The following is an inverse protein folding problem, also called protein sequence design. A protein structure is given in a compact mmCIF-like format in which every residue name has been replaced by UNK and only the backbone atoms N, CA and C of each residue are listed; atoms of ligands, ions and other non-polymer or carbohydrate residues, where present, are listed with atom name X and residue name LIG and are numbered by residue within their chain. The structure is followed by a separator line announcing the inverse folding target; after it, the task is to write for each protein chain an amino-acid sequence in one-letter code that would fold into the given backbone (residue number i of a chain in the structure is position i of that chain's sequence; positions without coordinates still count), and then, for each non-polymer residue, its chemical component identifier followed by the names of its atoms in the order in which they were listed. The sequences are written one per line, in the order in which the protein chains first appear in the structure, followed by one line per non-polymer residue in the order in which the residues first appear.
data_IF_755034965702
#
_entry.id   IF_755034965702
#
_cell.length_a   1.000
_cell.length_b   1.000
_cell.length_c   1.000
_cell.angle_alpha   90.00
_cell.angle_beta   90.00
_cell.angle_gamma   90.00
#
_symmetry.space_group_name_H-M   'P 1'
#
loop_
_entity.id
_entity.type
_entity.pdbx_description
1 polymer ?
#
# COMPACT_ATOMS: atom_id res chain seq x y z
N UNK A 1 -20.02 18.56 2.54
CA UNK A 1 -19.64 17.47 3.83
C UNK A 1 -19.79 16.19 3.28
N UNK A 2 -18.71 15.57 3.32
CA UNK A 2 -18.52 13.84 2.55
C UNK A 2 -18.84 13.08 4.06
N UNK A 3 -19.51 11.91 3.84
CA UNK A 3 -19.99 11.08 4.35
C UNK A 3 -18.47 10.12 4.52
N UNK A 4 -18.14 9.63 5.89
CA UNK A 4 -17.00 8.67 5.87
C UNK A 4 -16.97 7.50 5.55
N UNK A 5 -18.37 7.24 5.77
CA UNK A 5 -18.77 5.56 4.91
C UNK A 5 -18.11 5.36 3.60
N UNK A 6 -18.69 6.76 2.64
CA UNK A 6 -18.76 6.94 1.48
C UNK A 6 -17.31 7.05 0.99
N UNK A 7 -16.34 7.77 1.96
CA UNK A 7 -14.66 7.79 1.67
C UNK A 7 -14.56 7.16 1.75
N UNK A 8 -14.56 5.23 2.71
CA UNK A 8 -14.25 4.55 3.09
C UNK A 8 -14.44 3.46 1.78
N UNK A 9 -15.88 3.69 1.18
CA UNK A 9 -16.30 2.80 -0.35
C UNK A 9 -15.04 3.35 -1.39
N UNK A 10 -15.08 4.73 -1.57
CA UNK A 10 -14.45 5.33 -2.82
C UNK A 10 -12.81 4.67 -2.68
N UNK A 11 -12.34 4.53 -1.43
CA UNK A 11 -10.49 4.12 -1.36
C UNK A 11 -10.67 2.58 -1.74
N UNK A 12 -11.65 2.01 -1.18
CA UNK A 12 -11.96 0.23 -1.29
C UNK A 12 -11.88 0.04 -2.57
N UNK A 13 -12.77 0.93 -3.36
CA UNK A 13 -12.93 0.69 -4.96
C UNK A 13 -11.59 1.14 -5.88
N UNK A 14 -10.72 2.07 -5.32
CA UNK A 14 -9.61 2.58 -6.21
C UNK A 14 -8.33 1.55 -5.18
N UNK A 15 -8.77 0.84 -4.41
CA UNK A 15 -8.03 -0.75 -4.17
C UNK A 15 -8.31 -1.90 -5.26
N UNK A 16 -9.09 -2.07 -4.94
CA UNK A 16 -10.18 -2.85 -6.06
C UNK A 16 -9.76 -3.22 -7.40
N UNK A 17 -9.24 -1.76 -7.76
CA UNK A 17 -8.96 -1.35 -9.40
C UNK A 17 -7.19 -1.43 -9.68
N UNK A 18 -6.67 -1.84 -8.46
CA UNK A 18 -5.15 -2.38 -7.89
C UNK A 18 -4.30 -0.68 -7.78
N UNK A 19 -5.62 0.28 -7.14
CA UNK A 19 -5.00 1.59 -6.78
C UNK A 19 -3.86 1.08 -5.37
N UNK A 20 -3.00 1.57 -5.14
CA UNK A 20 -2.15 1.76 -3.76
C UNK A 20 -1.93 2.67 -3.50
N UNK A 21 -2.09 3.89 -3.99
CA UNK A 21 -1.68 5.16 -3.73
C UNK A 21 -2.71 5.96 -3.18
N UNK A 22 -3.10 6.59 -1.93
CA UNK A 22 -3.91 8.42 -1.83
C UNK A 22 -4.47 8.99 -3.08
N UNK A 23 -3.10 8.92 -3.97
CA UNK A 23 -3.41 10.10 -5.43
C UNK A 23 -4.69 9.23 -6.14
N UNK A 24 -4.58 7.86 -6.30
CA UNK A 24 -5.78 7.22 -7.26
C UNK A 24 -7.19 7.41 -6.89
N UNK A 25 -7.64 8.30 -5.98
CA UNK A 25 -8.65 8.54 -5.62
C UNK A 25 -8.97 9.94 -6.36
N UNK A 26 -7.92 10.17 -6.98
CA UNK A 26 -8.01 11.05 -8.34
C UNK A 26 -9.09 10.32 -9.46
N UNK A 27 -8.60 9.17 -9.77
CA UNK A 27 -8.75 8.22 -11.01
C UNK A 27 -10.57 8.43 -10.67
N UNK A 28 -11.36 7.98 -9.65
CA UNK A 28 -12.71 7.94 -9.72
C UNK A 28 -13.41 9.62 -9.75
N UNK A 29 -12.69 10.57 -9.07
CA UNK A 29 -13.06 11.84 -9.37
C UNK A 29 -13.05 12.55 -10.85
N UNK A 30 -12.18 11.94 -11.59
CA UNK A 30 -12.61 12.05 -12.85
C UNK A 30 -14.06 11.57 -13.81
N UNK A 31 -14.29 10.12 -12.74
CA UNK A 31 -15.70 10.23 -13.35
C UNK A 31 -16.77 10.18 -12.64
N UNK A 32 -17.25 11.30 -12.72
CA UNK A 32 -18.22 11.80 -11.80
C UNK A 32 -19.38 11.56 -12.28
N UNK A 33 -19.82 10.94 -13.26
CA UNK A 33 -21.13 10.17 -13.29
C UNK A 33 -21.53 8.81 -13.09
N UNK A 34 -20.05 8.01 -13.15
CA UNK A 34 -20.65 6.62 -12.21
C UNK A 34 -19.97 6.96 -10.57
N UNK A 35 -19.25 7.68 -10.16
CA UNK A 35 -18.31 7.43 -8.85
C UNK A 35 -19.32 8.69 -8.45
N UNK A 36 -20.05 9.69 -8.31
CA UNK A 36 -20.56 10.57 -8.25
C UNK A 36 -19.76 11.68 -7.47
N UNK A 37 -19.89 12.45 -6.13
CA UNK A 37 -19.24 13.30 -5.52
C UNK A 37 -17.85 12.57 -4.60
N UNK A 38 -16.84 12.41 -5.15
CA UNK A 38 -15.43 11.55 -4.70
C UNK A 38 -14.63 12.93 -3.98
N UNK A 39 -14.25 12.37 -2.46
CA UNK A 39 -13.45 13.21 -2.05
C UNK A 39 -12.04 13.73 -1.96
N UNK A 40 -11.26 14.99 -2.18
CA UNK A 40 -10.07 14.81 -2.49
C UNK A 40 -9.12 13.80 -1.38
N UNK A 41 -8.19 13.96 -1.95
CA UNK A 41 -6.75 12.80 -0.83
C UNK A 41 -6.75 13.48 0.65
N UNK A 42 -6.06 14.54 0.60
CA UNK A 42 -6.37 15.36 2.14
C UNK A 42 -7.47 15.28 2.80
N UNK A 43 -8.49 15.23 2.30
CA UNK A 43 -9.96 14.78 3.07
C UNK A 43 -10.23 13.55 3.23
N UNK A 44 -9.74 12.12 2.62
CA UNK A 44 -9.70 10.85 2.35
C UNK A 44 -8.52 10.57 3.74
N UNK A 45 -7.06 10.99 3.72
CA UNK A 45 -6.59 10.97 4.75
C UNK A 45 -7.11 11.22 5.75
N UNK A 46 -7.22 12.31 6.65
CA UNK A 46 -7.87 13.08 7.29
C UNK A 46 -8.85 12.55 8.23
N UNK A 47 -9.75 11.87 7.14
CA UNK A 47 -10.79 10.96 7.62
C UNK A 47 -10.43 9.38 8.35
N UNK A 48 -9.88 8.70 7.58
CA UNK A 48 -9.11 7.56 7.89
C UNK A 48 -8.26 7.76 9.52
N UNK A 49 -7.56 8.84 8.96
CA UNK A 49 -6.83 9.03 10.46
C UNK A 49 -7.99 9.08 11.79
N UNK A 50 -9.05 10.02 11.89
CA UNK A 50 -10.08 10.40 12.47
C UNK A 50 -10.59 8.93 13.05
N UNK A 51 -10.80 8.01 11.94
CA UNK A 51 -11.25 6.75 11.98
C UNK A 51 -10.58 5.60 13.22
N UNK A 52 -9.13 5.60 12.35
CA UNK A 52 -8.29 4.75 13.23
C UNK A 52 -8.27 5.39 14.87
N UNK A 53 -8.13 6.61 14.79
CA UNK A 53 -7.75 7.22 16.33
C UNK A 53 -9.27 6.20 17.13
N UNK A 54 -10.37 6.34 16.51
CA UNK A 54 -11.47 5.34 17.07
C UNK A 54 -11.67 3.98 17.16
N UNK A 55 -10.67 3.32 16.28
CA UNK A 55 -10.72 2.34 16.31
C UNK A 55 -10.42 1.14 17.16
N UNK A 56 -10.92 0.30 17.82
CA UNK A 56 -10.47 -0.49 19.03
C UNK A 56 -9.53 -1.27 19.08
N UNK A 57 -8.94 -1.37 20.21
CA UNK A 57 -7.74 -2.45 20.19
C UNK A 57 -7.43 -3.48 19.45
N UNK A 58 -8.98 -4.03 19.89
CA UNK A 58 -8.90 -5.77 19.39
C UNK A 58 -8.82 -5.59 17.07
N UNK A 59 -9.82 -4.53 16.98
CA UNK A 59 -9.71 -4.04 14.94
C UNK A 59 -8.25 -3.55 14.72
N UNK A 60 -7.43 -2.90 15.56
CA UNK A 60 -5.80 -2.87 15.64
C UNK A 60 -5.12 -3.84 15.53
N UNK A 61 -5.58 -4.39 16.44
CA UNK A 61 -4.59 -5.84 16.17
C UNK A 61 -4.77 -7.01 15.22
N UNK A 62 -5.97 -7.31 14.65
CA UNK A 62 -6.94 -7.96 13.32
C UNK A 62 -5.92 -7.15 12.27
N UNK A 63 -6.08 -5.80 11.66
CA UNK A 63 -5.68 -4.77 11.06
C UNK A 63 -4.24 -5.32 10.70
N UNK A 64 -3.06 -5.71 11.84
CA UNK A 64 -1.39 -5.60 12.01
C UNK A 64 -1.52 -7.22 11.52
N UNK A 65 -2.15 -7.92 12.25
CA UNK A 65 -2.14 -9.60 11.91
C UNK A 65 -2.46 -9.90 10.22
N UNK A 66 -3.76 -9.18 9.37
CA UNK A 66 -3.50 -9.27 8.41
C UNK A 66 -2.64 -8.34 7.43
N UNK A 67 -2.08 -7.37 7.56
CA UNK A 67 -0.82 -6.71 7.15
C UNK A 67 0.25 -7.87 7.37
N UNK A 68 0.75 -8.37 8.28
CA UNK A 68 1.26 -9.29 8.48
C UNK A 68 1.75 -10.84 7.84
N UNK A 69 0.38 -10.99 7.33
CA UNK A 69 0.41 -12.38 6.61
C UNK A 69 0.13 -12.10 5.45
N UNK A 70 -0.31 -11.05 4.85
CA UNK A 70 -0.31 -10.38 3.66
C UNK A 70 0.91 -10.24 3.46
N UNK A 71 2.00 -9.60 4.23
CA UNK A 71 3.15 -9.44 3.66
C UNK A 71 3.85 -10.80 3.51
N UNK A 72 3.95 -11.40 4.45
CA UNK A 72 4.64 -13.12 4.65
C UNK A 72 4.12 -13.68 3.00
N UNK A 73 3.03 -13.36 2.70
CA UNK A 73 1.95 -14.32 1.75
C UNK A 73 3.03 -13.85 0.12
N UNK A 74 2.98 -12.62 0.17
CA UNK A 74 4.00 -11.59 -1.29
C UNK A 74 5.88 -12.06 -0.93
N UNK A 75 5.60 -12.41 0.79
CA UNK A 75 7.51 -12.13 0.12
C UNK A 75 7.39 -13.62 -0.32
N UNK A 76 6.38 -15.06 -0.25
CA UNK A 76 6.48 -16.52 -0.48
C UNK A 76 6.26 -16.59 -1.72
N UNK A 77 5.30 -15.61 -2.52
CA UNK A 77 4.93 -15.41 -4.00
C UNK A 77 6.67 -14.74 -4.45
N UNK A 78 6.81 -13.86 -4.16
CA UNK A 78 8.22 -13.34 -4.66
C UNK A 78 9.24 -14.36 -4.74
N UNK A 79 9.28 -15.12 -3.25
CA UNK A 79 10.74 -15.85 -3.59
C UNK A 79 10.69 -17.05 -4.48
N UNK A 80 9.25 -17.94 -5.12
CA UNK A 80 8.90 -18.64 -6.01
C UNK A 80 9.25 -17.86 -7.68
N UNK A 81 8.68 -16.66 -7.65
CA UNK A 81 8.50 -16.21 -9.02
C UNK A 81 10.38 -15.83 -9.00
N UNK A 82 10.83 -15.17 -8.36
CA UNK A 82 12.18 -15.57 -8.23
C UNK A 82 13.20 -16.61 -8.36
N UNK A 83 12.69 -17.90 -7.56
CA UNK A 83 13.40 -18.90 -7.90
C UNK A 83 13.25 -19.76 -9.67
N UNK A 84 12.16 -18.99 -10.30
CA UNK A 84 11.55 -19.82 -11.46
C UNK A 84 12.47 -18.49 -12.47
N UNK A 85 12.79 -17.42 -11.80
CA UNK A 85 13.48 -16.64 -12.81
C UNK A 85 15.23 -17.09 -13.18
N UNK A 86 15.35 -17.36 -12.17
CA UNK A 86 16.68 -18.18 -12.17
C UNK A 86 17.90 -16.83 -12.20
N UNK A 87 18.73 -16.83 -13.07
CA UNK A 87 19.61 -15.69 -13.52
C UNK A 87 19.53 -14.47 -13.99
N UNK A 88 17.92 -14.09 -14.09
CA UNK A 88 16.80 -13.28 -14.67
C UNK A 88 16.35 -12.74 -13.45
N UNK A 89 16.36 -13.13 -11.81
CA UNK A 89 16.12 -12.79 -10.99
C UNK A 89 16.78 -11.54 -9.91
N UNK A 90 16.22 -10.12 -10.13
CA UNK A 90 16.69 -9.13 -9.79
C UNK A 90 17.61 -9.15 -8.37
N UNK A 91 17.24 -10.95 -7.70
CA UNK A 91 18.37 -10.89 -6.30
C UNK A 91 19.52 -12.01 -6.76
N UNK A 92 19.79 -12.21 -8.14
CA UNK A 92 20.51 -12.84 -8.71
C UNK A 92 21.94 -12.08 -8.35
N UNK A 93 23.00 -12.65 -7.92
CA UNK A 93 24.18 -12.37 -7.14
C UNK A 93 24.09 -11.85 -6.17
N UNK A 94 23.30 -11.44 -5.73
CA UNK A 94 23.35 -10.83 -4.38
C UNK A 94 22.98 -11.49 -3.23
N UNK A 95 24.25 -10.89 -2.09
CA UNK A 95 24.43 -11.96 -1.18
C UNK A 95 24.66 -10.85 -0.17
N UNK A 96 23.98 -11.37 1.28
CA UNK A 96 23.81 -10.43 2.85
C UNK A 96 25.27 -10.10 2.82
N UNK A 97 26.63 -10.75 2.29
CA UNK A 97 27.94 -10.73 2.99
C UNK A 97 28.42 -9.27 1.92
N UNK A 98 28.08 -8.67 0.81
CA UNK A 98 28.08 -7.81 0.31
C UNK A 98 27.84 -6.36 1.19
N UNK A 99 28.38 -6.78 2.45
CA UNK A 99 27.98 -5.72 3.56
C UNK A 99 28.99 -4.19 3.02
N UNK A 100 27.58 -3.36 2.83
CA UNK A 100 27.92 -1.98 2.62
C UNK A 100 29.81 -1.71 2.50
N UNK A 101 30.19 -1.84 1.76
CA UNK A 101 31.68 -1.59 2.10
C UNK A 101 32.11 -0.01 2.63
N UNK A 102 32.47 0.18 3.57
CA UNK A 102 32.90 1.57 4.25
C UNK A 102 33.74 2.35 2.94
N UNK A 103 33.75 2.54 1.85
CA UNK A 103 34.46 3.17 1.31
C UNK A 103 33.76 4.12 0.18
N UNK A 104 31.91 3.90 0.40
CA UNK A 104 31.10 5.21 -0.09
C UNK A 104 31.26 6.81 0.43
N UNK A 105 32.17 6.96 -0.84
CA UNK A 105 32.37 8.94 0.02
C UNK A 105 31.34 9.63 -1.12
N UNK A 106 30.57 10.18 -0.66
CA UNK A 106 29.59 10.55 -1.92
C UNK A 106 30.78 11.76 -2.41
N UNK A 107 30.37 12.61 -3.93
CA UNK A 107 31.12 13.42 -4.47
C UNK A 107 30.78 15.19 -4.32
N UNK A 108 30.76 15.14 -3.28
CA UNK A 108 30.58 16.75 -2.74
C UNK A 108 30.87 17.17 -0.91
#
# INVERSE_FOLDING_TARGET
MHDPATIVLDRTVTLGLGGDCLADIALLRAEPGVYGPVAWAPTVSRTLDRLAERATAALRAIAAAALRAIAAARAVARSRAWAGAGQHSPDHGVSADRRWSSTWTPPW
#
